data_IF_769149240809
#
_entry.id   IF_769149240809
#
_cell.length_a   1.000
_cell.length_b   1.000
_cell.length_c   1.000
_cell.angle_alpha   90.00
_cell.angle_beta   90.00
_cell.angle_gamma   90.00
#
_symmetry.space_group_name_H-M   'P 1'
#
loop_
_entity.id
_entity.type
_entity.pdbx_description
1 polymer ?
#
# COMPACT_ATOMS: atom_id res chain seq x y z
N UNK A 1 44.57 42.05 8.00
CA UNK A 1 43.44 41.82 6.89
C UNK A 1 41.85 42.08 6.82
N UNK A 2 41.80 43.21 6.90
CA UNK A 2 40.67 44.10 6.90
C UNK A 2 40.59 45.48 5.99
N UNK A 3 40.63 44.79 4.67
CA UNK A 3 40.24 45.99 3.80
C UNK A 3 40.08 45.23 2.51
N UNK A 4 39.38 43.91 2.70
CA UNK A 4 38.53 43.41 1.36
C UNK A 4 37.17 43.44 1.26
N UNK A 5 36.59 44.51 2.14
CA UNK A 5 35.41 44.44 2.98
C UNK A 5 34.38 46.21 1.90
N UNK A 6 35.24 46.57 1.08
CA UNK A 6 35.01 47.83 0.64
C UNK A 6 33.66 47.36 -0.70
N UNK A 7 32.70 46.84 -0.05
CA UNK A 7 31.42 47.28 -0.52
C UNK A 7 31.13 46.67 -1.83
N UNK A 8 32.03 46.18 -2.75
CA UNK A 8 31.44 45.99 -4.21
C UNK A 8 31.74 45.05 -4.73
N UNK A 9 33.09 44.26 -4.32
CA UNK A 9 34.03 43.11 -5.48
C UNK A 9 33.26 41.79 -4.12
N UNK A 10 32.78 41.77 -2.70
CA UNK A 10 32.38 40.82 -2.26
C UNK A 10 30.77 40.67 -2.71
N UNK A 11 29.73 41.20 -2.83
CA UNK A 11 28.83 41.21 -3.88
C UNK A 11 28.92 40.38 -4.66
N UNK A 12 29.39 40.94 -5.96
CA UNK A 12 30.21 40.28 -7.09
C UNK A 12 30.48 38.65 -7.44
N UNK A 13 31.19 38.70 -6.04
CA UNK A 13 32.17 37.03 -5.91
C UNK A 13 30.89 36.61 -4.89
N UNK A 14 30.49 37.19 -4.27
CA UNK A 14 29.17 36.32 -3.46
C UNK A 14 27.60 36.19 -4.68
N UNK A 15 27.57 36.89 -5.47
CA UNK A 15 26.87 36.71 -7.17
C UNK A 15 27.30 35.77 -8.10
N UNK A 16 28.30 35.92 -7.81
CA UNK A 16 29.28 34.43 -8.68
C UNK A 16 29.39 33.64 -8.52
N UNK A 17 29.43 32.82 -6.99
CA UNK A 17 29.86 31.99 -6.09
C UNK A 17 28.14 31.32 -5.92
N UNK A 18 27.13 32.10 -5.31
CA UNK A 18 25.65 31.71 -5.47
C UNK A 18 25.37 31.64 -6.85
N UNK A 19 26.10 30.84 -7.62
CA UNK A 19 25.92 30.51 -8.93
C UNK A 19 24.56 29.99 -8.70
N UNK A 20 23.34 30.51 -9.92
CA UNK A 20 21.65 30.49 -10.07
C UNK A 20 21.58 29.36 -9.86
N UNK A 21 21.00 29.25 -8.09
CA UNK A 21 20.30 28.38 -7.21
C UNK A 21 18.88 29.06 -6.87
N UNK A 22 18.42 28.19 -7.72
CA UNK A 22 16.85 28.63 -7.98
C UNK A 22 16.14 28.99 -6.54
N UNK A 23 15.74 29.97 -6.15
CA UNK A 23 14.95 30.05 -5.40
C UNK A 23 13.99 28.93 -4.78
N UNK A 24 14.34 27.95 -3.98
CA UNK A 24 13.54 27.26 -3.34
C UNK A 24 12.14 27.59 -2.88
N UNK A 25 10.78 26.86 -3.63
CA UNK A 25 9.46 27.74 -3.48
C UNK A 25 9.68 27.04 -1.50
N UNK A 26 9.39 27.66 -0.84
CA UNK A 26 9.49 28.20 0.66
C UNK A 26 7.83 26.90 0.79
N UNK A 27 7.68 26.07 -0.39
CA UNK A 27 6.50 25.26 -0.41
C UNK A 27 6.75 23.67 -0.18
N UNK A 28 8.18 23.23 -0.40
CA UNK A 28 8.58 22.13 -0.69
C UNK A 28 9.60 21.58 0.60
N UNK A 29 8.76 21.43 1.72
CA UNK A 29 9.07 20.63 2.75
C UNK A 29 9.55 19.29 2.43
N UNK A 30 10.19 19.06 2.94
CA UNK A 30 11.52 17.73 2.82
C UNK A 30 10.30 16.29 3.69
N UNK A 31 9.28 16.47 3.44
CA UNK A 31 8.26 15.05 3.77
C UNK A 31 8.90 14.01 2.05
N UNK A 32 9.74 13.26 2.47
CA UNK A 32 9.55 12.40 1.17
C UNK A 32 8.35 11.42 1.25
N UNK A 33 7.82 11.95 -0.01
CA UNK A 33 6.17 12.20 -0.68
C UNK A 33 5.72 11.10 -0.23
N UNK A 34 5.05 11.13 1.18
CA UNK A 34 4.09 10.16 1.65
C UNK A 34 3.10 10.15 0.89
N UNK A 35 2.86 9.42 0.10
CA UNK A 35 2.18 9.03 -1.48
C UNK A 35 1.05 8.76 -0.86
N UNK A 36 0.18 9.71 -1.10
CA UNK A 36 -1.18 10.16 -0.64
C UNK A 36 -2.16 9.06 -0.66
N UNK A 37 -2.54 8.32 0.40
CA UNK A 37 -3.66 7.35 0.07
C UNK A 37 -4.64 7.68 -0.89
N UNK A 38 -4.59 8.58 -1.25
CA UNK A 38 -5.71 8.71 -2.60
C UNK A 38 -4.64 8.19 -3.78
N UNK A 39 -3.91 8.13 -4.06
CA UNK A 39 -3.15 7.43 -4.72
C UNK A 39 -2.75 6.04 -5.00
N UNK A 40 -3.10 5.47 -3.91
CA UNK A 40 -2.76 3.88 -3.89
C UNK A 40 -4.09 3.41 -4.10
N UNK A 41 -5.11 4.51 -4.29
CA UNK A 41 -6.49 3.62 -4.52
C UNK A 41 -6.70 2.48 -5.13
N UNK A 42 -6.06 2.34 -6.14
CA UNK A 42 -6.24 0.77 -7.10
C UNK A 42 -5.84 -0.21 -6.57
N UNK A 43 -4.76 0.10 -6.38
CA UNK A 43 -4.29 -1.31 -5.63
C UNK A 43 -4.53 -1.77 -4.65
N UNK A 44 -5.19 -1.08 -3.46
CA UNK A 44 -5.91 -1.47 -2.70
C UNK A 44 -7.39 -2.14 -2.60
N UNK A 45 -7.81 -1.61 -4.19
CA UNK A 45 -9.63 -2.26 -4.46
C UNK A 45 -9.33 -3.22 -5.24
N UNK A 46 -7.81 -3.27 -5.91
CA UNK A 46 -7.60 -4.88 -6.50
C UNK A 46 -7.29 -5.86 -5.71
N UNK A 47 -6.53 -5.63 -4.44
CA UNK A 47 -6.60 -6.11 -3.19
C UNK A 47 -7.62 -7.03 -2.66
N UNK A 48 -8.76 -5.88 -2.32
CA UNK A 48 -10.12 -6.23 -1.95
C UNK A 48 -10.67 -6.89 -2.94
N UNK A 49 -10.64 -7.19 -3.83
CA UNK A 49 -11.41 -7.94 -4.83
C UNK A 49 -10.73 -9.66 -4.30
N UNK A 50 -9.53 -9.40 -4.95
CA UNK A 50 -8.80 -10.61 -4.93
C UNK A 50 -8.70 -11.47 -3.30
N UNK A 51 -9.26 -10.61 -2.44
CA UNK A 51 -9.39 -11.36 -1.10
C UNK A 51 -10.95 -11.70 -0.79
N UNK A 52 -11.72 -10.85 -1.65
CA UNK A 52 -12.80 -11.18 -1.83
C UNK A 52 -13.69 -12.55 -2.69
N UNK A 53 -12.85 -12.74 -3.86
CA UNK A 53 -12.86 -14.08 -4.67
C UNK A 53 -12.30 -15.21 -3.47
N UNK A 54 -11.24 -15.05 -3.13
CA UNK A 54 -10.67 -16.15 -2.02
C UNK A 54 -11.17 -16.59 -1.38
N UNK A 55 -12.12 -15.54 -0.63
CA UNK A 55 -13.33 -15.89 0.89
C UNK A 55 -14.30 -16.59 0.33
N UNK A 56 -15.13 -16.09 -1.17
CA UNK A 56 -15.69 -16.67 -1.34
C UNK A 56 -15.70 -17.86 -1.83
N UNK A 57 -14.55 -18.81 -2.67
CA UNK A 57 -14.05 -19.69 -3.06
C UNK A 57 -13.75 -20.43 -1.91
N UNK A 58 -13.32 -20.43 -0.67
CA UNK A 58 -12.80 -20.81 0.64
C UNK A 58 -14.17 -20.87 1.12
N UNK A 59 -15.07 -20.39 0.95
CA UNK A 59 -16.76 -20.51 1.38
C UNK A 59 -17.50 -21.72 0.79
N UNK A 60 -17.51 -21.54 -0.34
CA UNK A 60 -18.04 -22.41 -1.43
C UNK A 60 -17.62 -23.77 -0.70
N UNK A 61 -16.24 -24.20 -0.69
CA UNK A 61 -15.42 -25.36 -0.08
C UNK A 61 -16.04 -25.53 0.68
N UNK A 62 -15.85 -24.96 1.91
CA UNK A 62 -16.30 -25.57 3.04
C UNK A 62 -17.51 -25.63 3.53
N UNK A 63 -18.76 -24.73 2.41
CA UNK A 63 -20.02 -25.40 2.86
C UNK A 63 -20.42 -27.00 1.91
N UNK A 64 -19.37 -27.01 1.08
CA UNK A 64 -19.55 -28.67 0.05
C UNK A 64 -19.00 -29.67 0.89
N UNK A 65 -17.48 -29.17 1.60
CA UNK A 65 -17.14 -30.27 2.44
C UNK A 65 -17.80 -30.29 3.46
N UNK A 66 -18.83 -29.26 4.44
CA UNK A 66 -19.58 -29.48 5.69
C UNK A 66 -20.59 -30.40 4.81
N UNK A 67 -21.09 -30.05 4.00
CA UNK A 67 -22.35 -30.88 3.46
C UNK A 67 -22.20 -32.22 3.12
N UNK A 68 -21.29 -32.60 2.74
CA UNK A 68 -20.62 -33.89 2.07
C UNK A 68 -20.51 -34.55 3.69
N UNK A 69 -19.39 -34.26 4.64
CA UNK A 69 -19.64 -35.17 5.53
C UNK A 69 -20.56 -35.21 6.44
N UNK A 70 -21.98 -34.26 6.27
CA UNK A 70 -23.18 -34.29 6.64
C UNK A 70 -24.11 -35.56 6.52
N UNK A 71 -24.02 -35.82 4.31
CA UNK A 71 -24.53 -37.22 4.16
C UNK A 71 -23.79 -37.91 4.24
N UNK A 72 -22.54 -38.17 4.39
CA UNK A 72 -21.70 -39.71 4.80
C UNK A 72 -22.27 -40.17 6.70
N UNK A 73 -22.04 -39.33 7.18
CA UNK A 73 -22.70 -39.76 8.66
C UNK A 73 -24.07 -39.64 8.35
N UNK A 74 -25.31 -39.49 7.36
CA UNK A 74 -26.52 -40.00 7.55
C UNK A 74 -26.69 -41.61 6.07
N UNK A 75 -25.58 -41.81 5.78
CA UNK A 75 -25.16 -42.91 5.00
C UNK A 75 -24.63 -43.85 5.95
N UNK A 76 -23.96 -43.96 6.99
CA UNK A 76 -23.34 -44.32 8.31
C UNK A 76 -24.62 -45.05 8.96
N UNK A 77 -25.62 -43.97 9.24
CA UNK A 77 -26.41 -44.19 9.65
C UNK A 77 -27.66 -45.46 9.86
N UNK A 78 -27.69 -44.90 7.78
CA UNK A 78 -28.79 -45.69 7.33
C UNK A 78 -28.30 -47.35 7.27
N UNK A 79 -26.97 -47.43 6.79
CA UNK A 79 -26.26 -48.71 6.77
C UNK A 79 -26.16 -49.56 7.85
N UNK A 80 -26.07 -48.95 9.06
CA UNK A 80 -26.45 -49.82 10.46
C UNK A 80 -27.92 -50.14 10.73
N UNK A 81 -29.04 -49.90 10.16
CA UNK A 81 -29.81 -49.79 10.18
C UNK A 81 -30.77 -50.64 9.23
N UNK A 82 -29.63 -51.03 8.12
CA UNK A 82 -29.88 -52.19 7.24
C UNK A 82 -29.42 -53.46 7.82
N UNK A 83 -27.92 -53.34 9.00
CA UNK A 83 -27.83 -54.62 9.14
C UNK A 83 -27.95 -54.43 10.31
N UNK A 84 -28.98 -54.15 10.77
CA UNK A 84 -29.59 -54.80 12.68
C UNK A 84 -31.25 -55.63 12.21
#
# INVERSE_FOLDING_TARGET
YRKIVQSGLWIRLVKKWRGRRPECPEGHNLEPTAMSIREFSPALFLLCIGVGISLVVLAIEFLFSHLEKRRDSQRVTIQSSDDA
#
